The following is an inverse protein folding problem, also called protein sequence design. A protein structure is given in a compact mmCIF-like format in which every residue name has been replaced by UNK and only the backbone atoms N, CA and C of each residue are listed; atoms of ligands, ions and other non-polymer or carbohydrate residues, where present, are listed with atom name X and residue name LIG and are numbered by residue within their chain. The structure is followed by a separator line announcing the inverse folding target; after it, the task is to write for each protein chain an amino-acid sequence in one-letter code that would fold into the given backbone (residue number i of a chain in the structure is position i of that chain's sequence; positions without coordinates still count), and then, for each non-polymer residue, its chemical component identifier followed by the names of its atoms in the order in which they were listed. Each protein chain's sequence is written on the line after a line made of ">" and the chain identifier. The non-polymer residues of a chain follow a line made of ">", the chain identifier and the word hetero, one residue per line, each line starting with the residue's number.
data_IF_673754531746
#
_entry.id   IF_673754531746
#
_cell.length_a   1.000
_cell.length_b   1.000
_cell.length_c   1.000
_cell.angle_alpha   90.00
_cell.angle_beta   90.00
_cell.angle_gamma   90.00
#
_symmetry.space_group_name_H-M   'P 1'
#
loop_
_entity.id
_entity.type
_entity.pdbx_description
1 polymer ?
#
# COMPACT_ATOMS: atom_id res chain seq x y z
N UNK A 1 37.04 -1.39 17.65
CA UNK A 1 35.97 -0.74 18.11
C UNK A 1 35.18 -1.00 16.73
N UNK A 2 33.82 -1.51 16.75
CA UNK A 2 32.53 -2.01 16.18
C UNK A 2 31.35 -2.34 16.05
N UNK A 3 31.21 -2.06 17.40
CA UNK A 3 30.24 -2.55 18.40
C UNK A 3 28.47 -1.39 18.54
N UNK A 4 28.95 -0.12 17.93
CA UNK A 4 28.01 0.71 17.85
C UNK A 4 27.32 0.79 16.70
N UNK A 5 28.31 0.92 15.37
CA UNK A 5 27.55 0.97 14.00
C UNK A 5 26.76 -0.38 13.82
N UNK A 6 27.23 -1.27 13.84
CA UNK A 6 26.45 -2.78 13.93
C UNK A 6 25.14 -3.04 14.21
N UNK A 7 25.04 -2.44 15.60
CA UNK A 7 23.57 -2.24 16.43
C UNK A 7 23.12 -1.38 15.87
N UNK A 8 22.94 -0.02 15.49
CA UNK A 8 22.38 0.89 14.43
C UNK A 8 21.69 0.13 13.04
N UNK A 9 22.81 -0.27 12.46
CA UNK A 9 22.28 -1.04 11.06
C UNK A 9 21.36 -2.05 11.13
N UNK A 10 21.84 -2.56 12.74
CA UNK A 10 20.54 -3.93 12.86
C UNK A 10 19.04 -3.39 13.09
N UNK A 11 19.16 -2.01 13.78
CA UNK A 11 17.86 -1.26 14.23
C UNK A 11 17.16 -1.04 13.06
N UNK A 12 17.91 -0.28 11.97
CA UNK A 12 17.57 -0.02 10.71
C UNK A 12 16.72 -0.96 10.19
N UNK A 13 17.75 -2.32 10.09
CA UNK A 13 16.92 -3.49 9.36
C UNK A 13 15.68 -4.01 9.39
N UNK A 14 15.53 -4.22 11.02
CA UNK A 14 14.50 -4.72 11.82
C UNK A 14 13.36 -3.74 11.46
N UNK A 15 13.46 -2.46 11.63
CA UNK A 15 12.55 -1.06 11.33
C UNK A 15 11.89 -1.61 9.28
N UNK A 16 13.33 -1.49 9.05
CA UNK A 16 12.26 -1.86 7.27
C UNK A 16 12.20 -3.21 6.98
N UNK A 17 11.97 -4.11 7.52
CA UNK A 17 11.38 -5.49 7.56
C UNK A 17 10.38 -5.46 7.68
N UNK A 18 9.45 -4.95 8.95
CA UNK A 18 8.33 -4.73 9.18
C UNK A 18 7.48 -3.86 8.46
N UNK A 19 8.21 -2.56 7.64
CA UNK A 19 7.40 -1.74 7.33
C UNK A 19 7.35 -2.66 5.78
N UNK A 20 8.27 -3.22 5.50
CA UNK A 20 7.84 -4.15 3.61
C UNK A 20 6.76 -5.23 4.05
N UNK A 21 6.97 -5.94 5.30
CA UNK A 21 5.65 -6.68 5.58
C UNK A 21 4.08 -6.16 5.73
N UNK A 22 4.20 -4.82 6.49
CA UNK A 22 2.71 -4.07 6.54
C UNK A 22 2.61 -3.41 5.00
N UNK A 23 3.44 -3.19 4.06
CA UNK A 23 3.08 -3.16 2.87
C UNK A 23 2.64 -4.11 1.98
N UNK A 24 3.68 -5.38 2.13
CA UNK A 24 2.74 -6.60 1.77
C UNK A 24 1.46 -7.00 1.83
N UNK A 25 1.01 -7.03 3.46
CA UNK A 25 -0.38 -6.98 3.49
C UNK A 25 -1.53 -5.94 3.03
N UNK A 26 -0.78 -5.22 2.92
CA UNK A 26 -1.91 -3.82 2.25
C UNK A 26 -1.94 -4.23 0.93
N UNK A 27 -1.17 -4.59 0.27
CA UNK A 27 -1.22 -5.01 -1.02
C UNK A 27 -2.13 -5.88 -1.03
N UNK A 28 -1.96 -6.93 -0.33
CA UNK A 28 -2.82 -8.35 0.19
C UNK A 28 -4.20 -7.79 -0.02
N UNK A 29 -4.48 -6.99 1.06
CA UNK A 29 -6.24 -7.05 1.59
C UNK A 29 -6.50 -6.20 0.24
N UNK A 30 -5.88 -5.28 -0.44
CA UNK A 30 -5.93 -4.62 -1.71
C UNK A 30 -6.72 -5.35 -2.59
N UNK A 31 -5.45 -6.10 -2.72
CA UNK A 31 -5.90 -7.23 -4.06
C UNK A 31 -6.88 -8.43 -3.94
N UNK A 32 -7.07 -8.41 -2.87
CA UNK A 32 -8.23 -9.30 -2.65
C UNK A 32 -9.72 -8.68 -2.47
N UNK A 33 -9.90 -7.46 -1.93
CA UNK A 33 -10.93 -6.52 -2.30
C UNK A 33 -11.61 -6.31 -3.99
N UNK A 34 -10.51 -5.63 -4.04
CA UNK A 34 -10.65 -4.26 -5.55
C UNK A 34 -10.76 -5.77 -6.67
N UNK A 35 -9.72 -7.39 -6.53
CA UNK A 35 -9.91 -7.55 -7.68
C UNK A 35 -11.54 -8.43 -7.94
N UNK A 36 -11.61 -9.00 -6.34
CA UNK A 36 -13.21 -9.29 -7.08
C UNK A 36 -14.49 -8.81 -7.09
N UNK A 37 -14.13 -7.05 -6.57
CA UNK A 37 -15.15 -6.13 -6.68
C UNK A 37 -15.00 -5.68 -8.37
N UNK A 38 -13.78 -5.44 -8.86
CA UNK A 38 -13.89 -5.54 -10.65
C UNK A 38 -13.88 -6.64 -11.52
N UNK A 39 -14.40 -8.15 -10.75
CA UNK A 39 -14.82 -9.09 -11.76
C UNK A 39 -16.39 -9.15 -11.22
N UNK A 40 -16.90 -9.28 -10.60
CA UNK A 40 -17.85 -9.31 -10.32
C UNK A 40 -18.83 -7.98 -11.39
N UNK A 41 -18.00 -6.82 -11.28
CA UNK A 41 -18.83 -5.32 -12.15
C UNK A 41 -18.57 -5.96 -13.75
N UNK A 42 -17.36 -6.65 -14.03
CA UNK A 42 -17.15 -7.54 -15.06
C UNK A 42 -18.37 -7.95 -15.57
N UNK A 43 -18.55 -9.44 -14.44
CA UNK A 43 -19.57 -9.93 -14.86
C UNK A 43 -20.95 -9.70 -15.17
N UNK A 44 -21.29 -8.47 -14.10
CA UNK A 44 -22.89 -7.53 -14.28
C UNK A 44 -22.70 -6.97 -15.71
N UNK A 45 -21.58 -6.04 -16.21
CA UNK A 45 -21.44 -5.85 -17.44
C UNK A 45 -22.00 -6.67 -18.35
N UNK A 46 -20.89 -7.74 -18.57
CA UNK A 46 -20.69 -8.47 -19.94
C UNK A 46 -21.38 -9.68 -19.97
N UNK A 47 -21.63 -10.01 -18.72
CA UNK A 47 -22.06 -11.20 -19.10
C UNK A 47 -23.54 -11.59 -18.21
N UNK A 48 -24.21 -10.57 -17.88
CA UNK A 48 -25.99 -10.48 -16.89
C UNK A 48 -26.41 -9.36 -18.02
N UNK A 49 -25.67 -8.14 -18.25
CA UNK A 49 -25.66 -7.20 -19.24
C UNK A 49 -26.49 -6.02 -18.71
N UNK A 50 -26.61 -5.89 -17.60
CA UNK A 50 -27.43 -5.13 -16.67
C UNK A 50 -27.14 -3.88 -17.01
N UNK A 51 -25.61 -3.53 -17.07
CA UNK A 51 -25.17 -2.31 -17.72
C UNK A 51 -24.79 -2.17 -18.69
N UNK A 52 -25.17 -1.33 -20.13
CA UNK A 52 -24.54 -0.75 -21.14
C UNK A 52 -23.03 -1.00 -21.03
N UNK A 53 -22.44 -1.81 -22.01
CA UNK A 53 -21.43 -1.95 -22.00
C UNK A 53 -20.25 -0.79 -22.24
N UNK A 54 -20.93 0.12 -23.22
CA UNK A 54 -20.01 1.43 -23.51
C UNK A 54 -19.93 2.40 -22.06
N UNK A 55 -20.98 2.37 -21.54
CA UNK A 55 -20.93 3.21 -19.86
C UNK A 55 -20.20 2.06 -18.80
N UNK A 56 -20.32 0.92 -18.61
CA UNK A 56 -19.80 0.02 -18.05
C UNK A 56 -18.08 -0.19 -17.98
N UNK A 57 -17.76 -0.21 -19.19
CA UNK A 57 -16.56 0.62 -18.92
C UNK A 57 -15.80 1.54 -18.54
N UNK A 58 -16.56 2.50 -18.95
CA UNK A 58 -16.31 4.01 -17.68
C UNK A 58 -16.21 3.63 -16.23
N UNK A 59 -17.00 2.78 -15.89
CA UNK A 59 -17.61 2.17 -14.46
C UNK A 59 -16.02 1.60 -13.91
N UNK A 60 -15.96 0.89 -14.55
CA UNK A 60 -14.85 -0.54 -14.45
C UNK A 60 -13.57 0.63 -14.15
N UNK A 61 -12.97 1.44 -14.97
CA UNK A 61 -12.23 2.67 -14.88
C UNK A 61 -11.97 3.44 -13.81
N UNK A 62 -13.35 3.82 -13.50
CA UNK A 62 -13.48 5.50 -12.22
C UNK A 62 -13.10 3.73 -10.70
N UNK A 63 -13.63 3.05 -11.11
CA UNK A 63 -13.12 2.28 -9.28
C UNK A 63 -11.97 1.63 -9.28
N UNK A 64 -11.38 1.62 -10.49
CA UNK A 64 -9.65 1.08 -10.46
C UNK A 64 -9.25 2.45 -10.27
N UNK A 65 -9.65 3.57 -10.77
CA UNK A 65 -8.46 5.05 -10.41
C UNK A 65 -8.93 4.66 -9.38
N UNK A 66 -10.06 4.96 -8.48
CA UNK A 66 -10.29 5.38 -6.66
C UNK A 66 -9.86 4.40 -6.29
N UNK A 67 -9.81 3.02 -6.12
CA UNK A 67 -8.94 1.81 -5.80
C UNK A 67 -7.49 2.28 -5.58
N UNK A 68 -7.14 2.48 -7.40
CA UNK A 68 -5.52 2.67 -6.84
C UNK A 68 -5.19 4.28 -6.22
N UNK A 69 -6.00 5.14 -6.29
CA UNK A 69 -5.36 6.32 -5.65
C UNK A 69 -5.73 6.27 -4.28
N UNK A 70 -6.39 5.42 -3.73
CA UNK A 70 -6.52 4.96 -2.25
C UNK A 70 -5.42 4.14 -1.80
N UNK A 71 -5.09 3.21 -2.81
CA UNK A 71 -3.99 2.47 -2.31
C UNK A 71 -2.64 3.40 -2.21
N UNK A 72 -2.48 4.43 -3.16
CA UNK A 72 -1.39 5.33 -3.47
C UNK A 72 -1.26 5.85 -2.09
N UNK A 73 -2.51 6.37 -1.73
CA UNK A 73 -2.43 7.65 -0.38
C UNK A 73 -2.23 7.21 0.77
N UNK A 74 -2.13 5.21 1.27
CA UNK A 74 -1.79 4.83 1.77
C UNK A 74 -0.70 4.65 2.06
N UNK A 75 0.01 4.16 0.96
CA UNK A 75 1.19 3.80 1.15
C UNK A 75 2.00 4.95 0.80
N UNK A 76 2.18 6.49 0.46
CA UNK A 76 2.77 7.80 0.94
C UNK A 76 2.50 7.66 2.57
N UNK A 77 1.29 7.36 3.28
CA UNK A 77 1.58 7.48 4.29
C UNK A 77 2.39 6.48 5.20
N UNK A 78 2.37 5.38 4.85
CA UNK A 78 3.43 4.14 5.34
C UNK A 78 4.68 4.90 5.21
N UNK A 79 5.13 4.79 3.93
CA UNK A 79 6.43 5.88 3.69
C UNK A 79 7.12 6.96 4.82
N UNK A 80 6.35 7.74 4.69
CA UNK A 80 5.95 9.18 5.59
C UNK A 80 6.87 8.38 6.96
N UNK A 81 5.91 7.34 7.35
CA UNK A 81 5.92 6.72 8.90
C UNK A 81 7.49 5.89 9.13
N UNK A 82 7.81 5.31 7.68
CA UNK A 82 9.12 4.76 7.79
C UNK A 82 10.23 5.36 7.68
N UNK A 83 9.87 6.47 7.25
CA UNK A 83 11.28 7.69 7.38
C UNK A 83 11.65 8.40 8.39
N UNK A 84 10.13 8.68 9.36
CA UNK A 84 10.44 9.04 10.78
C UNK A 84 10.73 7.73 11.30
N UNK A 85 10.41 6.98 11.53
CA UNK A 85 11.00 5.53 12.75
C UNK A 85 12.54 5.28 11.89
N UNK A 86 12.89 5.63 10.98
CA UNK A 86 14.47 5.17 10.47
C UNK A 86 15.27 6.47 10.66
N UNK A 87 14.72 7.50 11.17
CA UNK A 87 15.87 8.71 11.62
C UNK A 87 15.65 8.37 13.47
N UNK A 88 14.68 8.30 13.82
CA UNK A 88 14.33 7.70 15.18
C UNK A 88 15.37 7.07 15.74
N UNK A 89 15.65 5.79 15.01
CA UNK A 89 16.38 4.82 14.98
C UNK A 89 18.05 4.51 14.65
N UNK A 90 18.22 5.74 14.35
CA UNK A 90 19.50 6.23 13.44
C UNK A 90 19.89 7.50 15.10
N UNK A 91 18.91 8.05 15.44
CA UNK A 91 19.08 8.85 17.17
C UNK A 91 19.26 10.42 16.38
N UNK A 92 18.94 10.58 15.10
CA UNK A 92 18.21 11.93 14.67
C UNK A 92 17.05 11.95 15.81
N UNK A 93 17.25 12.53 16.71
CA UNK A 93 15.84 13.00 17.88
C UNK A 93 15.99 14.39 17.95
N UNK A 94 15.02 15.53 17.56
CA UNK A 94 15.38 16.68 17.26
C UNK A 94 15.14 17.62 18.88
N UNK A 95 14.38 16.38 19.75
CA UNK A 95 14.13 16.65 21.34
C UNK A 95 15.62 16.77 21.97
N UNK A 96 16.83 16.03 21.85
CA UNK A 96 17.49 16.01 22.68
C UNK A 96 18.81 16.38 21.73
#
# INVERSE_FOLDING_TARGET
>A
MSYTGDSIDARVQAVEAHFRARQTRLFLGFALVEGPVLLILAVAIYGFEVIDPDFGLWLLVAVALVGGFLMSALLVRQMQARTQAVAQAKGENPLF
#
